data_IF_394669190810
#
_entry.id   IF_394669190810
#
_cell.length_a   1.000
_cell.length_b   1.000
_cell.length_c   1.000
_cell.angle_alpha   90.00
_cell.angle_beta   90.00
_cell.angle_gamma   90.00
#
_symmetry.space_group_name_H-M   'P 1'
#
loop_
_entity.id
_entity.type
_entity.pdbx_description
1 polymer ?
#
# COMPACT_ATOMS: atom_id res chain seq x y z
N UNK A 1 6.12 -19.40 17.81
CA UNK A 1 6.56 -20.39 16.74
C UNK A 1 5.11 -20.22 16.06
N UNK A 2 5.44 -20.41 14.78
CA UNK A 2 4.13 -20.12 13.81
C UNK A 2 4.22 -21.37 12.86
N UNK A 3 3.13 -21.59 12.36
CA UNK A 3 2.39 -22.92 11.42
C UNK A 3 2.54 -22.02 10.14
N UNK A 4 3.42 -22.49 8.87
CA UNK A 4 3.03 -22.17 8.02
C UNK A 4 2.37 -23.33 6.65
N UNK A 5 1.64 -22.86 5.96
CA UNK A 5 0.76 -23.80 4.92
C UNK A 5 1.20 -23.28 3.30
N UNK A 6 0.68 -24.31 2.85
CA UNK A 6 0.57 -24.03 1.50
C UNK A 6 -1.14 -24.10 0.99
N UNK A 7 -1.15 -22.84 0.20
CA UNK A 7 -2.54 -22.82 0.03
C UNK A 7 -2.71 -23.75 -1.67
N UNK A 8 -4.24 -23.46 -2.13
CA UNK A 8 -4.05 -24.14 -3.39
C UNK A 8 -3.25 -23.47 -4.60
N UNK A 9 -2.78 -22.10 -4.38
CA UNK A 9 -1.97 -21.24 -4.68
C UNK A 9 -0.76 -21.14 -4.12
N UNK A 10 0.55 -22.05 -4.48
CA UNK A 10 1.73 -21.75 -3.52
C UNK A 10 2.35 -20.75 -3.18
N UNK A 11 2.17 -19.73 -4.05
CA UNK A 11 2.86 -18.36 -4.47
C UNK A 11 2.19 -17.81 -3.34
N UNK A 12 1.30 -18.09 -2.87
CA UNK A 12 0.93 -16.82 -1.44
C UNK A 12 1.46 -17.87 -0.10
N UNK A 13 2.38 -17.21 0.96
CA UNK A 13 2.38 -17.40 2.29
C UNK A 13 1.36 -17.55 3.15
N UNK A 14 0.75 -18.20 3.65
CA UNK A 14 0.02 -18.75 4.54
C UNK A 14 0.73 -19.17 6.15
N UNK A 15 0.28 -18.59 6.83
CA UNK A 15 0.88 -18.96 8.18
C UNK A 15 -0.20 -18.27 9.57
N UNK A 16 0.06 -19.03 10.72
CA UNK A 16 -1.08 -18.85 11.76
C UNK A 16 -0.32 -19.08 12.75
N UNK A 17 -0.65 -18.28 14.01
CA UNK A 17 0.08 -18.61 15.56
C UNK A 17 -0.24 -19.74 16.16
N UNK A 18 0.72 -20.42 16.71
CA UNK A 18 0.38 -22.01 17.30
C UNK A 18 -0.60 -21.56 18.89
N UNK A 19 -0.37 -20.52 19.27
CA UNK A 19 -1.77 -20.11 20.56
C UNK A 19 -2.23 -18.77 20.49
N UNK A 20 -2.54 -17.84 21.60
CA UNK A 20 -3.09 -16.79 22.33
C UNK A 20 -1.87 -15.86 21.49
N UNK A 21 -0.57 -16.31 22.57
CA UNK A 21 0.18 -15.14 22.41
C UNK A 21 1.47 -15.00 21.57
N UNK A 22 1.78 -16.13 20.56
CA UNK A 22 2.09 -16.22 19.11
C UNK A 22 1.14 -15.06 18.04
N UNK A 23 -0.65 -14.95 18.52
CA UNK A 23 -1.26 -14.36 18.07
C UNK A 23 -1.05 -12.83 17.91
N UNK A 24 -0.92 -12.82 19.42
CA UNK A 24 -0.33 -10.92 19.67
C UNK A 24 1.17 -10.88 19.45
N UNK A 25 2.03 -11.48 18.69
CA UNK A 25 3.41 -10.92 18.40
C UNK A 25 2.82 -10.63 17.01
N UNK A 26 2.47 -11.69 16.30
CA UNK A 26 2.01 -11.97 14.69
C UNK A 26 0.94 -10.49 14.68
N UNK A 27 0.14 -9.99 15.40
CA UNK A 27 -0.50 -8.78 15.72
C UNK A 27 -0.02 -7.63 15.19
N UNK A 28 0.97 -7.52 16.59
CA UNK A 28 1.99 -6.74 16.11
C UNK A 28 3.19 -6.44 14.92
N UNK A 29 3.88 -7.66 14.95
CA UNK A 29 4.62 -7.96 13.94
C UNK A 29 4.15 -7.91 12.32
N UNK A 30 2.84 -8.20 12.43
CA UNK A 30 2.05 -8.11 10.94
C UNK A 30 2.50 -7.14 9.84
N UNK A 31 2.81 -7.12 8.66
CA UNK A 31 2.96 -6.49 7.57
C UNK A 31 1.51 -5.69 7.25
N UNK A 32 1.82 -4.65 7.04
CA UNK A 32 0.45 -4.00 6.15
C UNK A 32 -0.24 -4.57 4.93
N UNK A 33 0.66 -5.46 4.14
CA UNK A 33 0.28 -6.56 2.87
C UNK A 33 -0.48 -7.65 3.59
N UNK A 34 -0.57 -7.77 4.58
CA UNK A 34 -0.96 -9.07 5.34
C UNK A 34 -2.77 -9.38 5.48
N UNK A 35 -3.11 -10.34 5.27
CA UNK A 35 -4.65 -9.99 5.03
C UNK A 35 -4.70 -11.12 6.29
N UNK A 36 -5.76 -10.67 7.68
CA UNK A 36 -5.82 -11.63 8.74
C UNK A 36 -7.34 -12.02 8.29
N UNK A 37 -7.44 -13.54 9.00
CA UNK A 37 -8.75 -14.08 8.94
C UNK A 37 -8.83 -14.33 10.43
N UNK A 38 -10.43 -14.49 10.89
CA UNK A 38 -10.52 -14.50 11.95
C UNK A 38 -12.31 -15.28 12.05
N UNK A 39 -12.74 -16.38 12.76
CA UNK A 39 -13.72 -17.07 12.91
C UNK A 39 -14.96 -16.06 13.43
N UNK A 40 -16.27 -15.19 13.24
CA UNK A 40 -17.03 -14.41 13.61
C UNK A 40 -17.60 -14.51 14.70
N UNK A 41 -17.59 -14.23 15.87
CA UNK A 41 -18.28 -14.56 16.89
C UNK A 41 -17.72 -16.18 17.78
N UNK A 42 -16.77 -16.77 17.30
CA UNK A 42 -16.33 -17.32 18.30
C UNK A 42 -14.60 -17.41 18.00
N UNK A 43 -14.14 -18.11 19.08
CA UNK A 43 -12.47 -17.89 19.17
C UNK A 43 -12.27 -18.86 18.60
N UNK A 44 -11.51 -18.88 17.64
CA UNK A 44 -10.69 -19.30 16.77
C UNK A 44 -9.03 -18.47 16.40
N UNK A 45 -8.25 -19.22 15.44
CA UNK A 45 -6.92 -19.05 15.34
C UNK A 45 -6.88 -17.72 14.22
N UNK A 46 -5.92 -17.15 14.70
CA UNK A 46 -5.76 -16.02 13.26
C UNK A 46 -4.73 -16.55 12.68
N UNK A 47 -5.50 -16.35 11.33
CA UNK A 47 -5.11 -16.70 10.09
C UNK A 47 -4.31 -15.86 9.28
N UNK A 48 -3.07 -15.64 8.63
CA UNK A 48 -2.71 -14.90 7.83
C UNK A 48 -2.19 -15.40 6.42
N UNK A 49 -2.34 -14.36 5.44
CA UNK A 49 -2.11 -14.39 4.25
C UNK A 49 -1.38 -13.25 3.68
N UNK A 50 0.14 -13.72 3.30
CA UNK A 50 0.85 -12.42 2.54
C UNK A 50 0.36 -12.25 1.15
N UNK A 51 -0.19 -10.81 1.09
CA UNK A 51 0.06 -10.79 -0.26
C UNK A 51 1.44 -9.94 -1.20
N UNK A 52 1.50 -10.04 -2.36
CA UNK A 52 2.52 -9.59 -3.23
C UNK A 52 2.40 -8.00 -3.46
N UNK A 53 3.34 -7.12 -3.25
CA UNK A 53 3.72 -6.13 -3.28
C UNK A 53 2.66 -5.40 -4.10
N UNK A 54 1.71 -4.64 -4.33
CA UNK A 54 0.92 -3.57 -4.90
C UNK A 54 -0.14 -4.67 -5.15
N UNK A 55 -0.68 -5.76 -4.47
CA UNK A 55 -1.79 -6.45 -4.75
C UNK A 55 -2.89 -5.93 -3.44
N UNK A 56 -4.28 -6.23 -3.87
CA UNK A 56 -5.42 -5.95 -3.13
C UNK A 56 -5.74 -6.99 -2.54
N UNK A 57 -6.61 -6.58 -1.51
CA UNK A 57 -7.89 -7.74 -0.79
C UNK A 57 -8.66 -8.58 -2.09
N UNK A 58 -8.99 -7.71 -2.66
CA UNK A 58 -10.14 -7.61 -4.55
C UNK A 58 -9.19 -8.52 -5.09
N UNK A 59 -7.89 -8.87 -5.01
CA UNK A 59 -6.80 -9.48 -6.34
C UNK A 59 -7.00 -11.24 -6.25
N UNK A 60 -7.08 -11.59 -4.46
CA UNK A 60 -7.23 -13.05 -4.03
C UNK A 60 -8.18 -13.88 -4.48
N UNK A 61 -8.07 -14.91 -5.53
CA UNK A 61 -8.78 -16.11 -6.18
C UNK A 61 -9.64 -16.32 -4.50
N UNK A 62 -10.87 -16.56 -5.16
CA UNK A 62 -12.03 -17.01 -4.53
C UNK A 62 -11.74 -18.38 -3.62
N UNK A 63 -10.80 -19.29 -4.50
CA UNK A 63 -10.57 -20.40 -3.70
C UNK A 63 -9.74 -20.34 -2.96
N UNK A 64 -8.42 -19.50 -2.77
CA UNK A 64 -7.61 -19.44 -1.59
C UNK A 64 -8.45 -18.88 -0.67
N UNK A 65 -9.19 -17.58 -0.76
CA UNK A 65 -10.28 -17.20 0.37
C UNK A 65 -10.99 -18.45 0.98
N UNK A 66 -11.19 -19.28 0.22
CA UNK A 66 -11.80 -20.67 0.74
C UNK A 66 -10.89 -21.58 1.26
N UNK A 67 -9.92 -21.67 1.25
CA UNK A 67 -8.75 -22.18 1.94
C UNK A 67 -8.51 -21.96 3.25
N UNK A 68 -8.37 -20.41 3.25
CA UNK A 68 -8.09 -19.91 4.54
C UNK A 68 -9.25 -19.87 5.51
N UNK A 69 -10.95 -19.79 4.68
CA UNK A 69 -11.42 -19.41 5.50
C UNK A 69 -12.12 -21.36 6.27
N UNK A 70 -11.65 -22.53 5.42
CA UNK A 70 -11.74 -23.31 6.04
C UNK A 70 -10.88 -23.86 7.16
N UNK A 71 -9.41 -23.53 6.56
CA UNK A 71 -8.42 -23.11 8.10
C UNK A 71 -8.78 -22.82 9.07
N UNK A 72 -9.24 -21.80 8.98
CA UNK A 72 -9.63 -20.76 9.84
C UNK A 72 -10.97 -21.36 10.79
N UNK A 73 -11.70 -22.11 10.45
CA UNK A 73 -12.89 -22.84 10.83
C UNK A 73 -12.73 -23.81 11.79
N UNK A 74 -11.79 -25.19 10.71
CA UNK A 74 -10.92 -25.95 11.80
C UNK A 74 -10.49 -25.70 12.97
N UNK A 75 -9.40 -24.58 12.93
CA UNK A 75 -8.63 -24.11 13.86
C UNK A 75 -9.73 -23.23 14.83
N UNK A 76 -11.01 -23.59 14.84
CA UNK A 76 -11.86 -22.68 15.81
C UNK A 76 -12.34 -23.95 16.86
N UNK A 77 -12.18 -24.01 18.29
CA UNK A 77 -12.88 -24.40 18.92
C UNK A 77 -14.67 -24.67 18.80
N UNK A 78 -14.95 -24.03 18.72
CA UNK A 78 -16.38 -24.11 18.68
C UNK A 78 -17.01 -24.00 17.14
N UNK A 79 -16.40 -23.40 16.31
CA UNK A 79 -16.94 -23.19 14.62
C UNK A 79 -16.59 -24.42 13.54
N UNK A 80 -15.72 -25.12 14.74
CA UNK A 80 -15.57 -26.75 13.93
C UNK A 80 -16.84 -27.06 13.83
N UNK A 81 -17.44 -27.34 14.97
CA UNK A 81 -18.53 -28.33 14.92
C UNK A 81 -19.66 -27.63 14.37
N UNK A 82 -19.96 -26.32 14.38
CA UNK A 82 -20.94 -26.08 13.46
C UNK A 82 -21.10 -25.87 11.84
N UNK A 83 -22.54 -26.60 11.73
CA UNK A 83 -22.23 -26.86 9.62
C UNK A 83 -22.01 -25.58 8.90
N UNK A 84 -22.14 -24.38 9.54
CA UNK A 84 -21.94 -23.19 9.03
C UNK A 84 -21.53 -22.43 9.44
N UNK A 85 -19.84 -21.53 9.43
CA UNK A 85 -19.90 -20.12 10.35
C UNK A 85 -19.59 -19.21 9.20
N UNK A 86 -19.59 -17.68 9.80
CA UNK A 86 -19.12 -16.54 8.73
C UNK A 86 -17.87 -16.69 9.32
N UNK A 87 -17.01 -16.63 8.45
CA UNK A 87 -15.51 -15.64 9.14
C UNK A 87 -15.22 -14.70 8.40
N UNK A 88 -14.50 -13.37 8.41
CA UNK A 88 -14.37 -12.58 8.45
C UNK A 88 -12.99 -12.16 8.33
N UNK A 89 -12.32 -11.81 6.81
CA UNK A 89 -11.13 -11.16 6.74
C UNK A 89 -11.26 -9.96 6.50
N UNK A 90 -9.38 -9.43 6.76
CA UNK A 90 -9.53 -7.72 5.97
C UNK A 90 -8.07 -7.19 6.46
N UNK A 91 -7.53 -6.52 5.79
CA UNK A 91 -5.92 -5.84 5.96
C UNK A 91 -5.75 -5.73 7.43
N UNK A 92 -4.57 -6.49 7.61
CA UNK A 92 -3.89 -6.38 9.48
C UNK A 92 -3.49 -5.17 9.56
N UNK A 93 -3.14 -3.90 8.70
CA UNK A 93 -3.61 -2.63 8.80
C UNK A 93 -4.74 -2.33 9.43
N UNK A 94 -5.86 -2.58 9.19
CA UNK A 94 -6.99 -2.67 9.87
C UNK A 94 -7.38 -2.77 10.98
N UNK A 95 -6.37 -3.87 11.70
CA UNK A 95 -6.47 -4.48 12.74
C UNK A 95 -6.14 -3.33 14.13
N UNK A 96 -7.00 -3.42 15.23
CA UNK A 96 -6.62 -2.12 16.00
C UNK A 96 -6.76 -2.90 17.55
N UNK A 97 -5.63 -3.16 18.07
CA UNK A 97 -5.64 -3.70 19.12
C UNK A 97 -4.92 -2.40 20.24
N UNK A 98 -5.75 -2.09 21.38
CA UNK A 98 -5.66 -1.28 22.10
C UNK A 98 -5.02 -2.35 23.81
N UNK A 99 -4.19 -1.65 24.57
CA UNK A 99 -3.49 -2.38 25.93
C UNK A 99 -4.75 -2.32 26.75
N UNK A 100 -5.59 -1.89 26.93
CA UNK A 100 -7.18 -2.62 27.55
C UNK A 100 -8.14 -3.77 27.27
N UNK A 101 -7.61 -4.31 25.76
CA UNK A 101 -8.25 -5.30 25.09
C UNK A 101 -7.69 -6.86 25.82
N UNK A 102 -8.60 -7.69 26.21
CA UNK A 102 -8.01 -8.86 26.56
C UNK A 102 -7.64 -9.48 25.34
N UNK A 103 -6.11 -10.69 25.74
CA UNK A 103 -5.38 -11.58 24.65
C UNK A 103 -6.81 -11.84 24.17
N UNK A 104 -6.46 -12.10 22.60
CA UNK A 104 -6.54 -12.41 21.51
C UNK A 104 -8.47 -11.94 21.28
N UNK A 105 -8.52 -10.45 21.89
CA UNK A 105 -9.41 -9.55 21.68
C UNK A 105 -8.65 -8.79 20.19
N UNK A 106 -9.24 -8.82 19.41
CA UNK A 106 -9.02 -7.69 18.32
C UNK A 106 -10.20 -6.92 17.72
N UNK A 107 -9.97 -5.50 17.74
CA UNK A 107 -10.87 -4.41 17.62
C UNK A 107 -10.37 -3.85 15.53
N UNK A 108 -11.06 -3.09 15.03
CA UNK A 108 -11.17 -2.43 13.54
C UNK A 108 -11.02 -1.48 14.04
N UNK A 109 -9.72 -0.59 12.73
CA UNK A 109 -10.17 1.31 12.64
C UNK A 109 -11.27 1.31 11.61
N UNK A 110 -11.33 0.95 10.45
CA UNK A 110 -12.95 0.42 10.11
C UNK A 110 -13.58 -0.68 9.65
N UNK A 111 -14.71 -0.37 10.09
CA UNK A 111 -15.76 -1.75 9.81
C UNK A 111 -16.49 -2.37 9.00
N UNK A 112 -16.22 -1.03 7.87
CA UNK A 112 -16.52 -0.95 6.57
C UNK A 112 -15.09 -1.96 5.50
N UNK A 113 -14.31 -1.89 6.17
CA UNK A 113 -13.55 -2.72 5.55
C UNK A 113 -13.14 -3.97 5.36
N UNK A 114 -13.88 -4.13 6.35
CA UNK A 114 -13.77 -5.87 7.00
C UNK A 114 -14.94 -6.81 5.83
N UNK A 115 -14.76 -8.20 5.28
CA UNK A 115 -15.56 -8.60 4.26
C UNK A 115 -15.35 -9.60 5.13
N UNK A 116 -16.22 -10.81 4.45
CA UNK A 116 -16.89 -11.75 5.49
C UNK A 116 -16.98 -12.86 4.02
N UNK A 117 -17.11 -13.94 4.26
CA UNK A 117 -17.57 -15.22 4.04
C UNK A 117 -18.17 -15.92 4.49
N UNK A 118 -19.40 -16.96 3.93
CA UNK A 118 -19.88 -17.87 4.63
C UNK A 118 -19.40 -19.14 4.10
N UNK A 119 -18.85 -19.69 5.21
CA UNK A 119 -18.24 -21.25 4.46
C UNK A 119 -19.15 -22.60 5.13
N UNK A 120 -19.17 -23.97 5.24
CA UNK A 120 -19.74 -25.03 5.20
C UNK A 120 -18.73 -25.81 5.47
N UNK A 121 -18.69 -26.73 6.16
CA UNK A 121 -17.74 -27.75 6.59
C UNK A 121 -17.19 -28.63 5.25
N UNK A 122 -16.03 -28.10 4.57
CA UNK A 122 -15.23 -29.36 3.73
C UNK A 122 -13.96 -29.62 4.27
N UNK A 123 -14.09 -31.43 4.98
CA UNK A 123 -12.43 -31.89 5.79
C UNK A 123 -11.48 -31.88 4.42
N UNK A 124 -11.83 -32.28 2.72
CA UNK A 124 -10.77 -32.60 1.86
C UNK A 124 -9.95 -31.39 1.77
N UNK A 125 -10.47 -29.74 1.64
CA UNK A 125 -9.43 -28.73 1.86
C UNK A 125 -8.83 -28.61 3.09
N UNK A 126 -9.21 -28.90 3.85
CA UNK A 126 -8.43 -29.36 5.81
C UNK A 126 -7.25 -30.12 5.49
N UNK A 127 -7.65 -31.06 5.14
CA UNK A 127 -6.93 -31.96 5.38
C UNK A 127 -5.26 -32.08 4.26
N UNK A 128 -5.75 -31.60 2.59
CA UNK A 128 -4.91 -31.09 2.35
C UNK A 128 -4.44 -30.18 3.21
N UNK A 129 -4.48 -28.85 3.78
CA UNK A 129 -3.82 -27.59 3.89
C UNK A 129 -3.11 -28.08 5.12
N UNK A 130 -3.61 -29.35 6.17
CA UNK A 130 -2.57 -30.12 7.30
C UNK A 130 -1.51 -31.16 6.93
N UNK A 131 -1.67 -31.55 5.73
CA UNK A 131 -0.23 -32.21 4.51
C UNK A 131 0.64 -31.38 4.52
N UNK A 132 0.45 -30.19 4.00
CA UNK A 132 1.40 -29.37 3.82
C UNK A 132 1.97 -28.19 5.03
N UNK A 133 1.72 -28.21 6.46
CA UNK A 133 1.80 -27.85 7.57
C UNK A 133 3.52 -27.60 8.14
N UNK A 134 3.90 -26.37 8.09
CA UNK A 134 5.41 -27.18 8.68
C UNK A 134 5.35 -25.85 9.80
N UNK A 135 5.97 -26.45 10.78
CA UNK A 135 6.39 -25.56 11.83
C UNK A 135 7.78 -24.93 11.93
N UNK A 136 7.96 -23.55 12.07
CA UNK A 136 9.03 -22.89 12.09
C UNK A 136 8.97 -21.73 13.51
N UNK A 137 10.31 -21.64 13.59
CA UNK A 137 10.66 -20.43 14.33
C UNK A 137 10.81 -19.36 13.58
N UNK A 138 10.22 -18.58 13.94
CA UNK A 138 10.45 -17.77 13.58
C UNK A 138 10.91 -15.68 13.69
N UNK A 139 11.70 -15.27 13.74
CA UNK A 139 12.21 -13.51 14.50
C UNK A 139 10.87 -12.81 13.94
N UNK A 140 9.64 -12.69 14.24
CA UNK A 140 8.52 -11.66 13.34
C UNK A 140 9.29 -10.29 13.58
N UNK A 141 10.47 -10.14 14.93
CA UNK A 141 10.79 -8.93 14.82
C UNK A 141 12.21 -8.14 13.99
N UNK A 142 12.78 -9.38 14.39
CA UNK A 142 14.38 -9.20 13.20
C UNK A 142 13.37 -8.94 11.56
N UNK A 143 12.20 -9.85 11.27
CA UNK A 143 12.13 -10.23 9.31
C UNK A 143 11.51 -8.64 9.41
N UNK A 144 10.14 -8.20 10.43
CA UNK A 144 9.92 -6.58 9.99
C UNK A 144 10.83 -5.78 10.03
N UNK A 145 12.12 -5.61 10.79
CA UNK A 145 13.19 -4.67 10.94
C UNK A 145 13.71 -4.61 9.44
N UNK A 146 13.60 -5.66 9.18
CA UNK A 146 14.58 -6.03 8.18
C UNK A 146 13.95 -5.64 6.68
N UNK A 147 12.84 -5.91 6.32
CA UNK A 147 11.82 -5.43 6.05
C UNK A 147 11.43 -3.86 5.78
N UNK A 148 11.39 -3.12 6.67
CA UNK A 148 11.48 -1.63 7.23
C UNK A 148 12.62 -0.80 6.72
N UNK A 149 13.56 -1.47 7.04
CA UNK A 149 15.29 -1.08 6.17
C UNK A 149 15.52 -1.27 4.61
N UNK A 150 14.95 -2.02 4.13
CA UNK A 150 14.76 -2.58 2.79
C UNK A 150 13.93 -1.66 2.33
N UNK A 151 13.03 -1.40 2.67
CA UNK A 151 12.07 -0.16 2.12
C UNK A 151 12.31 1.36 2.02
N UNK A 152 12.99 1.68 3.36
CA UNK A 152 13.41 2.92 3.41
C UNK A 152 14.59 2.84 2.37
N UNK A 153 15.71 1.91 2.05
CA UNK A 153 16.68 2.06 1.28
C UNK A 153 15.92 1.65 0.05
N UNK A 154 14.78 1.23 -0.30
CA UNK A 154 14.25 1.47 -1.71
C UNK A 154 13.79 2.92 -1.91
N UNK A 155 12.75 2.99 -0.74
CA UNK A 155 12.42 4.81 -1.18
C UNK A 155 13.43 5.89 -1.41
N UNK A 156 14.42 6.01 -0.73
CA UNK A 156 16.33 6.64 -0.56
C UNK A 156 16.42 6.36 -1.68
N UNK A 157 16.35 5.40 -2.69
CA UNK A 157 17.00 4.80 -3.98
C UNK A 157 16.18 6.25 -4.60
N UNK A 158 14.69 5.41 -4.69
CA UNK A 158 13.68 6.54 -5.50
C UNK A 158 13.75 7.64 -5.78
N UNK A 159 13.68 8.07 -4.74
CA UNK A 159 14.16 9.78 -4.50
C UNK A 159 15.19 9.99 -4.92
N UNK A 160 16.18 9.71 -4.73
CA UNK A 160 17.36 9.94 -5.30
C UNK A 160 17.73 10.04 -6.51
N UNK A 161 16.73 9.05 -7.88
CA UNK A 161 16.78 8.56 -8.84
C UNK A 161 15.76 10.09 -9.43
N UNK A 162 14.32 9.57 -8.75
CA UNK A 162 13.76 11.15 -8.99
C UNK A 162 14.29 12.42 -9.20
N UNK A 163 14.85 12.93 -8.07
CA UNK A 163 15.40 13.85 -8.08
C UNK A 163 16.82 14.30 -9.13
N UNK A 164 17.57 13.43 -9.62
CA UNK A 164 18.56 13.49 -10.19
C UNK A 164 17.81 13.55 -11.30
N UNK A 165 16.60 12.94 -12.44
CA UNK A 165 15.97 13.24 -13.27
C UNK A 165 15.32 14.40 -13.33
N UNK A 166 14.53 15.09 -12.34
CA UNK A 166 14.42 16.13 -12.42
C UNK A 166 15.35 17.30 -12.45
N UNK A 167 16.52 17.24 -12.04
CA UNK A 167 17.99 18.25 -12.37
C UNK A 167 18.05 18.13 -13.38
N UNK A 168 18.59 16.87 -14.22
CA UNK A 168 18.88 16.76 -15.21
C UNK A 168 17.62 17.75 -16.32
N UNK A 169 16.20 17.21 -16.54
CA UNK A 169 15.17 18.13 -17.09
C UNK A 169 15.21 19.50 -16.99
N UNK A 170 15.39 19.68 -15.85
CA UNK A 170 15.63 21.61 -15.35
C UNK A 170 16.83 21.92 -16.00
N UNK A 171 17.93 21.12 -16.27
CA UNK A 171 18.84 21.98 -16.92
C UNK A 171 18.93 21.52 -18.23
N UNK A 172 17.98 20.89 -18.83
CA UNK A 172 18.20 20.18 -20.43
C UNK A 172 17.36 21.55 -20.67
N UNK A 173 15.93 22.07 -20.08
CA UNK A 173 15.11 23.13 -20.17
C UNK A 173 15.86 24.20 -19.99
N UNK A 174 16.64 24.53 -19.41
CA UNK A 174 17.90 25.81 -18.73
C UNK A 174 18.41 25.94 -20.48
N UNK A 175 19.09 24.98 -20.92
CA UNK A 175 20.03 24.99 -21.71
C UNK A 175 19.26 25.36 -22.69
N UNK A 176 18.09 24.48 -23.53
CA UNK A 176 16.85 24.92 -24.77
C UNK A 176 16.53 26.42 -24.93
N UNK A 177 16.45 26.67 -23.48
CA UNK A 177 15.64 28.32 -23.16
C UNK A 177 16.84 29.61 -23.63
N UNK A 178 18.04 29.06 -23.09
CA UNK A 178 19.35 29.51 -23.19
C UNK A 178 19.59 29.83 -24.97
N UNK A 179 19.35 28.60 -25.55
CA UNK A 179 19.62 28.47 -27.16
C UNK A 179 18.50 29.52 -27.57
N UNK A 180 17.36 29.09 -27.61
CA UNK A 180 16.08 30.22 -28.21
C UNK A 180 16.07 31.51 -27.76
N UNK A 181 16.63 31.62 -26.70
CA UNK A 181 16.87 32.82 -26.60
C UNK A 181 18.26 34.04 -27.50
N UNK A 182 19.51 33.29 -27.52
CA UNK A 182 20.69 33.29 -28.11
C UNK A 182 19.95 33.73 -29.98
N UNK A 183 19.61 33.06 -30.32
CA UNK A 183 18.84 32.87 -31.91
C UNK A 183 18.12 34.08 -32.19
N UNK A 184 17.07 34.50 -30.77
CA UNK A 184 16.49 35.55 -31.13
C UNK A 184 17.02 36.89 -31.28
N UNK A 185 18.40 37.34 -30.34
CA UNK A 185 19.11 38.32 -30.24
C UNK A 185 20.48 38.69 -31.54
N UNK A 186 20.80 37.40 -32.06
CA UNK A 186 20.83 37.16 -33.71
C UNK A 186 20.24 37.29 -34.94
N UNK A 187 18.80 37.40 -34.67
CA UNK A 187 17.92 38.10 -35.50
C UNK A 187 17.56 39.67 -35.63
N UNK A 188 17.96 39.75 -34.20
CA UNK A 188 17.55 41.25 -33.97
C UNK A 188 18.71 42.17 -34.28
N UNK A 189 19.83 41.78 -34.45
CA UNK A 189 20.90 42.49 -34.77
C UNK A 189 21.41 42.28 -36.07
N UNK A 190 20.48 41.57 -37.19
CA UNK A 190 20.34 41.60 -38.59
C UNK A 190 19.74 42.40 -38.89
N UNK A 191 18.94 43.34 -38.43
CA UNK A 191 18.42 44.54 -39.10
C UNK A 191 18.63 45.48 -39.19
N UNK A 192 19.19 45.89 -40.35
CA UNK A 192 20.38 47.10 -40.50
C UNK A 192 19.67 48.90 -40.36
N UNK A 193 20.58 49.68 -39.23
CA UNK A 193 19.96 50.47 -39.09
C UNK A 193 19.99 51.67 -40.25
N UNK A 194 19.21 51.81 -40.77
CA UNK A 194 18.86 53.11 -41.83
C UNK A 194 17.55 52.90 -42.46
N UNK A 195 16.52 54.03 -41.62
CA UNK A 195 15.52 54.36 -42.90
C UNK A 195 14.86 55.69 -42.35
N UNK A 196 14.84 57.05 -42.48
CA UNK A 196 15.32 58.13 -41.98
C UNK A 196 13.58 58.75 -41.19
N UNK A 197 14.30 59.46 -40.52
CA UNK A 197 13.56 60.43 -39.57
C UNK A 197 12.24 60.94 -40.57
N UNK A 198 10.97 61.25 -40.22
CA UNK A 198 10.53 62.30 -40.72
C UNK A 198 9.13 62.67 -39.83
N UNK A 199 8.63 62.91 -38.94
CA UNK A 199 7.87 64.40 -38.34
C UNK A 199 6.57 64.08 -39.00
N UNK A 200 5.54 64.22 -37.78
CA UNK A 200 4.45 65.11 -37.76
C UNK A 200 2.89 64.03 -37.16
N UNK A 201 2.70 64.88 -35.83
CA UNK A 201 1.24 65.27 -36.01
C UNK A 201 0.20 63.85 -35.68
N UNK A 202 -0.87 63.51 -34.60
CA UNK A 202 -1.30 64.55 -33.64
C UNK A 202 -2.10 64.03 -32.41
N UNK A 203 -2.55 64.39 -30.98
CA UNK A 203 -3.10 63.66 -30.09
C UNK A 203 -4.46 63.36 -30.33
N UNK A 204 -4.68 62.52 -29.60
CA UNK A 204 -5.72 62.24 -28.62
C UNK A 204 -5.68 61.14 -27.47
N UNK A 205 -5.86 61.72 -26.53
CA UNK A 205 -6.40 60.65 -25.13
C UNK A 205 -7.38 59.68 -25.07
N UNK A 206 -7.23 58.45 -24.56
CA UNK A 206 -8.52 58.10 -23.79
C UNK A 206 -8.19 57.27 -23.02
N UNK A 207 -8.66 57.15 -21.34
CA UNK A 207 -7.97 56.62 -20.52
C UNK A 207 -8.53 54.75 -20.03
N UNK A 208 -8.31 54.03 -19.68
CA UNK A 208 -8.50 53.53 -18.54
C UNK A 208 -7.90 52.65 -17.62
N UNK A 209 -7.99 53.16 -16.02
CA UNK A 209 -7.45 52.19 -14.64
C UNK A 209 -6.92 51.31 -14.57
N UNK A 210 -5.71 51.73 -13.84
CA UNK A 210 -5.20 50.53 -13.12
C UNK A 210 -5.80 49.99 -11.89
N UNK A 211 -5.51 48.66 -11.31
CA UNK A 211 -6.17 48.25 -10.21
C UNK A 211 -4.93 47.50 -9.97
N UNK A 212 -4.50 47.64 -9.08
CA UNK A 212 -3.50 47.10 -8.00
C UNK A 212 -3.32 45.71 -7.46
N UNK A 213 -2.43 44.79 -7.70
CA UNK A 213 -2.21 43.77 -7.10
C UNK A 213 -0.98 43.93 -6.04
N UNK A 214 -1.08 44.69 -5.12
CA UNK A 214 -0.22 44.31 -4.03
C UNK A 214 -1.32 44.02 -2.70
N UNK A 215 -1.10 42.84 -2.97
CA UNK A 215 -1.22 41.85 -1.58
C UNK A 215 -1.10 40.39 -1.34
N UNK A 216 -0.06 40.37 -1.39
CA UNK A 216 1.07 39.11 -0.77
C UNK A 216 2.20 39.60 0.07
N UNK A 217 1.25 39.56 1.28
CA UNK A 217 2.28 39.25 2.64
C UNK A 217 1.60 38.30 3.44
#
# INVERSE_FOLDING_TARGET
MVYFFTCIDPTYTVYMGRDKFENEDLIKYSWPEDVWFHVDNFSSAHVYLRLKSGQTINDIPKEVVEDLAQLTKYNSIQGKKEPQVKVIYTMASNLKKTGDMDTGEVGFFDRKAVRHIVIQKNKEIVNRLNKTQVEKEVDLEKEKANRDKNEREKQKLQSKERAKKEKEEYERRKKEAEEKSYDNLFTKKSRNPHANDDFFGDGQDDEIENKNLDDLF
#
